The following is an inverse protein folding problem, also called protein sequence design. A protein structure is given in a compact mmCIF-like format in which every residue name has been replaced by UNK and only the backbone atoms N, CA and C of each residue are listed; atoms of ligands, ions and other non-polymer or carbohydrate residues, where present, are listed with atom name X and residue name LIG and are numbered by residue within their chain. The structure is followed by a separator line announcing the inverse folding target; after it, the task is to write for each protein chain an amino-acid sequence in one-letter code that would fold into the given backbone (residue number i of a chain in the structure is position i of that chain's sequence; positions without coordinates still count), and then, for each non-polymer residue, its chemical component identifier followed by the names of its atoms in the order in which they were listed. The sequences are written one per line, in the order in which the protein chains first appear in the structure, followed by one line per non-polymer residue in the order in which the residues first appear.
data_IF_193307880564
#
_entry.id   IF_193307880564
#
_cell.length_a   1.000
_cell.length_b   1.000
_cell.length_c   1.000
_cell.angle_alpha   90.00
_cell.angle_beta   90.00
_cell.angle_gamma   90.00
#
_symmetry.space_group_name_H-M   'P 1'
#
loop_
_entity.id
_entity.type
_entity.pdbx_description
1 polymer ?
#
# COMPACT_ATOMS: atom_id res chain seq x y z
N UNK A 1 -57.52 -14.97 14.43
CA UNK A 1 -58.42 -14.37 15.68
C UNK A 1 -57.70 -13.60 16.54
N UNK A 2 -58.11 -12.78 17.59
CA UNK A 2 -57.81 -11.70 18.87
C UNK A 2 -56.53 -11.22 18.89
N UNK A 3 -56.24 -10.58 19.31
CA UNK A 3 -55.31 -9.59 20.13
C UNK A 3 -55.43 -9.33 21.44
N UNK A 4 -54.57 -8.68 22.19
CA UNK A 4 -54.64 -7.87 23.42
C UNK A 4 -53.40 -8.36 24.41
N UNK A 5 -51.90 -7.18 24.21
CA UNK A 5 -52.23 -6.03 24.64
C UNK A 5 -52.32 -5.97 26.02
N UNK A 6 -51.41 -5.67 27.04
CA UNK A 6 -51.37 -4.62 28.22
C UNK A 6 -49.82 -5.08 28.67
N UNK A 7 -49.14 -3.40 28.69
CA UNK A 7 -49.85 -2.39 29.19
C UNK A 7 -48.86 -2.08 30.80
N UNK A 8 -47.63 -1.52 31.19
CA UNK A 8 -47.60 -0.99 32.44
C UNK A 8 -47.05 0.12 32.17
N UNK A 9 -47.70 1.13 32.79
CA UNK A 9 -47.74 2.39 32.97
C UNK A 9 -47.45 2.91 34.97
N UNK A 10 -46.33 3.19 35.26
CA UNK A 10 -46.46 3.86 37.07
C UNK A 10 -45.77 5.10 36.88
N UNK A 11 -45.83 5.76 38.25
CA UNK A 11 -46.40 7.37 38.04
C UNK A 11 -45.36 7.85 38.76
N UNK A 12 -45.24 9.40 38.07
CA UNK A 12 -44.72 10.12 38.21
C UNK A 12 -43.95 10.42 40.26
N UNK A 13 -43.09 10.40 41.14
CA UNK A 13 -43.09 11.43 42.07
C UNK A 13 -42.05 12.36 42.18
N UNK A 14 -42.05 13.22 42.87
CA UNK A 14 -41.95 14.93 42.58
C UNK A 14 -40.56 15.14 43.55
N UNK A 15 -39.35 15.69 43.26
CA UNK A 15 -39.10 16.83 44.32
C UNK A 15 -38.03 16.51 45.22
N UNK A 16 -37.05 16.80 44.59
CA UNK A 16 -35.88 17.86 45.58
C UNK A 16 -35.18 18.67 44.83
N UNK A 17 -35.19 19.76 45.59
CA UNK A 17 -34.40 21.30 44.94
C UNK A 17 -33.00 21.21 45.66
N UNK A 18 -31.61 21.16 44.74
CA UNK A 18 -30.45 21.41 44.89
C UNK A 18 -29.98 22.67 44.12
N UNK A 19 -30.07 23.73 44.47
CA UNK A 19 -29.36 25.10 43.87
C UNK A 19 -27.75 24.39 43.62
N UNK A 20 -27.65 24.84 42.61
CA UNK A 20 -26.34 24.99 42.45
C UNK A 20 -25.71 25.67 41.15
N UNK A 21 -26.37 27.42 40.60
CA UNK A 21 -25.97 27.83 39.74
C UNK A 21 -24.22 27.76 38.95
N UNK A 22 -24.17 26.89 38.31
CA UNK A 22 -22.77 26.59 37.79
C UNK A 22 -23.41 26.73 36.29
N UNK A 23 -22.81 28.00 35.57
CA UNK A 23 -23.07 28.30 34.07
C UNK A 23 -22.17 27.18 33.49
N UNK A 24 -22.69 26.24 32.94
CA UNK A 24 -22.17 25.30 31.87
C UNK A 24 -22.41 26.21 30.56
N UNK A 25 -21.38 26.81 30.28
CA UNK A 25 -21.24 27.00 29.11
C UNK A 25 -21.34 25.95 27.77
N UNK A 26 -22.34 25.15 27.41
CA UNK A 26 -22.25 24.06 26.64
C UNK A 26 -21.92 25.14 25.01
N UNK A 27 -20.78 25.27 24.97
CA UNK A 27 -20.08 25.07 23.58
C UNK A 27 -20.45 24.17 22.70
N UNK A 28 -21.94 24.30 22.07
CA UNK A 28 -22.52 23.68 21.24
C UNK A 28 -21.16 23.31 20.23
N UNK A 29 -20.18 22.58 19.84
CA UNK A 29 -19.53 22.44 18.52
C UNK A 29 -20.83 23.20 17.47
N UNK A 30 -19.53 24.06 16.90
CA UNK A 30 -20.40 24.35 15.34
C UNK A 30 -20.34 23.07 14.73
N UNK A 31 -20.87 22.57 13.84
CA UNK A 31 -21.05 21.64 13.05
C UNK A 31 -20.25 22.71 11.72
N UNK A 32 -18.67 22.42 11.84
CA UNK A 32 -18.31 23.05 10.50
C UNK A 32 -19.24 22.57 9.24
N UNK A 33 -20.23 23.32 8.66
CA UNK A 33 -20.79 23.57 7.07
C UNK A 33 -19.83 23.06 6.33
N UNK A 34 -19.72 22.23 6.18
CA UNK A 34 -19.15 21.72 4.61
C UNK A 34 -19.35 22.69 3.47
N UNK A 35 -18.57 23.02 3.47
CA UNK A 35 -18.74 24.36 1.82
C UNK A 35 -19.12 23.87 0.99
N UNK A 36 -20.15 23.71 0.84
CA UNK A 36 -20.73 23.28 -0.75
C UNK A 36 -19.66 24.55 -1.69
N UNK A 37 -19.30 23.63 -2.51
CA UNK A 37 -18.88 24.69 -3.35
C UNK A 37 -19.87 25.62 -4.48
N UNK A 38 -19.49 26.80 -4.82
CA UNK A 38 -20.08 27.71 -5.16
C UNK A 38 -19.58 27.67 -6.88
N UNK A 39 -20.54 28.14 -7.70
CA UNK A 39 -20.11 28.60 -9.48
C UNK A 39 -19.35 29.88 -8.68
N UNK A 40 -19.42 30.81 -7.88
CA UNK A 40 -18.40 31.83 -7.91
C UNK A 40 -16.74 30.66 -7.49
N UNK A 41 -16.77 29.67 -6.33
CA UNK A 41 -15.83 28.98 -6.27
C UNK A 41 -14.89 28.39 -7.46
N UNK A 42 -15.71 28.19 -8.72
CA UNK A 42 -15.58 27.08 -9.76
C UNK A 42 -15.25 28.09 -10.36
N UNK A 43 -15.40 29.13 -10.68
CA UNK A 43 -14.65 30.56 -11.52
C UNK A 43 -13.46 30.45 -10.94
N UNK A 44 -13.35 30.91 -9.65
CA UNK A 44 -11.59 31.40 -8.84
C UNK A 44 -11.12 29.98 -8.69
N UNK A 45 -11.82 28.87 -8.92
CA UNK A 45 -10.51 27.61 -9.26
C UNK A 45 -10.06 27.49 -10.75
N UNK A 46 -11.04 27.46 -11.93
CA UNK A 46 -10.97 27.75 -13.17
C UNK A 46 -10.17 28.58 -13.85
N UNK A 47 -9.83 30.23 -13.05
CA UNK A 47 -9.13 31.37 -13.41
C UNK A 47 -7.96 31.59 -12.46
N UNK A 48 -7.64 30.28 -11.56
CA UNK A 48 -6.65 30.18 -10.64
C UNK A 48 -6.44 31.62 -9.50
N UNK A 49 -7.15 31.79 -8.93
CA UNK A 49 -7.64 32.71 -8.11
C UNK A 49 -7.86 32.41 -6.60
N UNK A 50 -8.53 31.21 -6.47
CA UNK A 50 -8.35 29.72 -5.53
C UNK A 50 -7.40 29.10 -6.06
N UNK A 51 -6.36 28.62 -5.17
CA UNK A 51 -4.90 27.30 -5.76
C UNK A 51 -4.96 26.54 -4.59
N UNK A 52 -4.16 25.89 -4.78
CA UNK A 52 -3.62 25.03 -3.49
C UNK A 52 -2.71 26.07 -2.31
N UNK A 53 -2.84 25.65 -0.99
CA UNK A 53 -1.95 26.38 0.10
C UNK A 53 -0.47 27.41 -0.78
N UNK A 54 0.34 26.20 -0.88
CA UNK A 54 1.51 26.61 -1.90
C UNK A 54 1.12 27.58 -2.77
N UNK A 55 0.30 27.64 -3.31
CA UNK A 55 0.08 28.53 -4.81
C UNK A 55 0.11 28.12 -5.67
N UNK A 56 -0.08 26.64 -6.23
CA UNK A 56 0.16 25.81 -7.22
C UNK A 56 -0.91 25.84 -7.60
N UNK A 57 -1.68 25.78 -8.96
CA UNK A 57 -2.93 25.36 -9.39
C UNK A 57 -2.78 24.01 -9.82
N UNK A 58 -3.41 22.96 -10.16
CA UNK A 58 -3.79 21.60 -10.75
C UNK A 58 -4.01 22.02 -12.41
N UNK A 59 -3.26 21.81 -13.19
CA UNK A 59 -3.27 21.62 -14.37
C UNK A 59 -4.58 21.16 -15.10
N UNK A 60 -5.09 20.09 -14.80
CA UNK A 60 -6.48 19.70 -15.77
C UNK A 60 -7.78 20.29 -14.98
N UNK A 61 -7.44 20.93 -14.13
CA UNK A 61 -9.19 22.11 -13.32
C UNK A 61 -8.50 23.62 -13.52
N UNK A 62 -7.63 24.02 -14.27
CA UNK A 62 -7.09 25.88 -14.42
C UNK A 62 -6.89 25.72 -16.12
N UNK A 63 -7.97 27.13 -16.27
CA UNK A 63 -8.70 27.02 -17.60
C UNK A 63 -9.11 25.81 -18.37
N UNK A 64 -9.69 24.60 -17.94
CA UNK A 64 -10.19 23.15 -17.96
C UNK A 64 -11.57 23.90 -18.48
N UNK A 65 -12.22 23.24 -19.63
CA UNK A 65 -13.33 23.61 -19.73
C UNK A 65 -14.68 22.38 -19.20
N UNK A 66 -14.21 21.51 -18.34
CA UNK A 66 -14.70 20.47 -16.59
C UNK A 66 -14.76 21.38 -15.93
N UNK A 67 -16.34 21.51 -15.88
CA UNK A 67 -17.09 22.14 -14.54
C UNK A 67 -16.90 21.46 -13.41
N UNK A 68 -16.02 21.18 -12.40
CA UNK A 68 -16.47 20.59 -11.29
C UNK A 68 -17.76 21.41 -10.81
N UNK A 69 -18.84 20.53 -11.11
CA UNK A 69 -20.04 20.82 -10.51
C UNK A 69 -20.74 20.52 -9.60
N UNK A 70 -21.66 20.65 -8.82
CA UNK A 70 -22.54 20.34 -7.66
C UNK A 70 -23.64 19.05 -8.07
N UNK A 71 -23.74 18.63 -9.52
CA UNK A 71 -24.70 17.48 -9.68
C UNK A 71 -23.59 16.69 -10.33
N UNK A 72 -22.17 16.72 -11.47
CA UNK A 72 -21.59 15.75 -12.22
C UNK A 72 -20.97 15.35 -11.31
N UNK A 73 -20.05 14.17 -11.74
CA UNK A 73 -19.34 13.12 -11.10
C UNK A 73 -19.02 12.84 -12.53
N UNK A 74 -17.59 13.41 -12.82
CA UNK A 74 -16.95 13.65 -14.27
C UNK A 74 -15.73 12.64 -14.54
N UNK A 75 -15.49 11.82 -13.63
CA UNK A 75 -15.20 10.65 -13.40
C UNK A 75 -15.48 9.44 -13.34
N UNK A 76 -16.76 9.59 -13.24
CA UNK A 76 -17.91 8.40 -13.05
C UNK A 76 -16.97 7.45 -11.53
N UNK A 77 -16.52 7.64 -10.48
CA UNK A 77 -15.99 6.97 -9.40
C UNK A 77 -17.73 6.75 -8.72
N UNK A 78 -18.46 7.57 -8.70
CA UNK A 78 -19.86 7.85 -8.15
C UNK A 78 -19.94 8.55 -6.72
N UNK A 79 -18.27 9.63 -6.82
CA UNK A 79 -18.54 10.78 -5.95
C UNK A 79 -19.22 11.83 -6.71
N UNK A 80 -19.88 13.01 -6.31
CA UNK A 80 -19.99 13.97 -7.00
C UNK A 80 -18.95 14.94 -6.86
N UNK A 81 -18.70 15.81 -7.52
CA UNK A 81 -17.38 16.36 -7.94
C UNK A 81 -17.39 17.68 -6.69
N UNK A 82 -18.33 17.91 -6.11
CA UNK A 82 -18.36 19.01 -5.11
C UNK A 82 -18.13 18.77 -3.81
N UNK A 83 -18.52 17.21 -3.56
CA UNK A 83 -17.91 15.96 -2.48
C UNK A 83 -16.59 16.07 -2.24
N UNK A 84 -15.68 16.06 -3.18
CA UNK A 84 -14.24 15.39 -3.45
C UNK A 84 -13.57 16.93 -3.29
N UNK A 85 -13.67 18.09 -3.28
CA UNK A 85 -12.80 19.66 -2.95
C UNK A 85 -13.22 19.80 -1.88
N UNK A 86 -12.56 20.67 -1.08
CA UNK A 86 -12.87 21.40 0.12
C UNK A 86 -12.39 23.02 -0.16
N UNK A 87 -12.94 23.91 0.44
CA UNK A 87 -12.77 25.57 -0.07
C UNK A 87 -12.11 25.63 1.70
N UNK A 88 -11.15 26.08 2.27
CA UNK A 88 -10.91 26.49 3.09
C UNK A 88 -10.51 28.10 3.13
N UNK A 89 -10.37 28.34 4.24
CA UNK A 89 -10.27 29.73 3.82
C UNK A 89 -9.49 30.31 5.58
N UNK A 90 -8.36 30.84 5.09
CA UNK A 90 -7.00 31.64 6.46
C UNK A 90 -6.69 32.98 6.04
N UNK A 91 -7.02 33.67 6.99
CA UNK A 91 -6.52 35.25 6.85
C UNK A 91 -7.42 36.05 5.70
N UNK A 92 -8.90 35.40 5.42
CA UNK A 92 -9.37 36.01 4.20
C UNK A 92 -9.20 35.25 2.82
N UNK A 93 -8.15 34.33 2.85
CA UNK A 93 -7.84 33.80 1.88
C UNK A 93 -8.08 32.49 1.09
N UNK A 94 -8.85 32.23 0.08
CA UNK A 94 -9.48 31.12 0.25
C UNK A 94 -8.40 29.87 -0.47
N UNK A 95 -8.57 28.52 -0.31
CA UNK A 95 -7.56 27.45 -0.88
C UNK A 95 -8.50 26.30 -1.09
N UNK A 96 -7.68 25.95 -1.91
CA UNK A 96 -8.45 24.34 -2.27
C UNK A 96 -7.55 23.42 -1.37
N UNK A 97 -8.27 22.66 -1.23
CA UNK A 97 -8.04 20.91 -0.77
C UNK A 97 -8.84 20.37 -1.63
N UNK A 98 -8.61 18.70 -1.07
CA UNK A 98 -8.38 17.23 -1.84
C UNK A 98 -9.25 16.42 -0.84
N UNK A 99 -10.38 16.25 -0.83
CA UNK A 99 -10.96 14.70 -0.35
C UNK A 99 -9.57 13.64 -1.11
N UNK A 100 -10.79 13.58 -2.58
CA UNK A 100 -9.98 12.80 -3.81
C UNK A 100 -10.61 13.93 -4.78
N UNK A 101 -9.82 13.42 -6.34
CA UNK A 101 -9.84 14.25 -7.09
C UNK A 101 -10.71 14.18 -8.36
N UNK A 102 -12.13 15.19 -8.59
CA UNK A 102 -13.07 15.19 -9.77
C UNK A 102 -12.97 14.83 -10.56
N UNK A 103 -11.54 14.49 -11.29
CA UNK A 103 -11.32 14.26 -12.48
C UNK A 103 -10.84 12.63 -12.87
N UNK A 104 -10.41 11.85 -11.63
CA UNK A 104 -9.36 11.18 -11.55
C UNK A 104 -10.14 9.63 -10.60
N UNK A 105 -10.83 8.80 -11.33
CA UNK A 105 -11.27 8.13 -10.52
C UNK A 105 -10.65 6.60 -8.84
N UNK A 106 -9.45 7.09 -9.30
CA UNK A 106 -8.16 6.36 -8.37
C UNK A 106 -7.71 7.41 -8.19
N UNK A 107 -7.68 8.06 -7.06
CA UNK A 107 -6.65 9.84 -7.13
C UNK A 107 -5.04 9.25 -6.66
N UNK A 108 -4.86 8.71 -5.79
CA UNK A 108 -3.79 7.94 -5.49
C UNK A 108 -2.68 7.40 -6.35
N UNK A 109 -3.71 6.08 -7.09
CA UNK A 109 -3.21 4.94 -7.83
C UNK A 109 -2.82 4.20 -7.20
N UNK A 110 -3.43 3.69 -6.95
CA UNK A 110 -3.80 2.27 -6.15
C UNK A 110 -4.18 1.52 -6.22
N UNK A 111 -5.14 1.71 -7.50
CA UNK A 111 -5.96 1.06 -8.16
C UNK A 111 -7.58 0.51 -7.13
N UNK A 112 -7.41 0.99 -6.43
CA UNK A 112 -9.00 1.08 -5.38
C UNK A 112 -9.59 2.48 -6.08
N UNK A 113 -11.05 2.70 -5.96
CA UNK A 113 -11.79 3.67 -6.70
C UNK A 113 -11.76 4.46 -5.44
N UNK A 114 -11.95 5.76 -5.53
CA UNK A 114 -11.71 6.76 -4.37
C UNK A 114 -13.51 6.44 -3.67
N UNK A 115 -14.48 6.52 -4.22
CA UNK A 115 -15.35 5.71 -3.63
C UNK A 115 -15.49 4.89 -3.05
N UNK A 116 -14.52 3.49 -3.05
CA UNK A 116 -14.88 2.58 -2.32
C UNK A 116 -13.64 2.41 -1.15
N UNK A 117 -12.30 3.43 -1.43
CA UNK A 117 -11.12 3.97 -0.89
C UNK A 117 -11.89 4.47 0.73
N UNK A 118 -10.86 3.95 1.74
CA UNK A 118 -10.99 4.88 3.11
C UNK A 118 -10.31 5.76 3.00
N UNK A 119 -9.29 5.76 2.34
CA UNK A 119 -8.11 6.99 2.47
C UNK A 119 -7.70 6.91 1.43
N UNK A 120 -8.40 7.85 0.25
CA UNK A 120 -8.31 8.24 -1.26
C UNK A 120 -7.03 8.61 -1.59
N UNK A 121 -6.30 9.36 -0.78
CA UNK A 121 -5.03 10.07 -1.17
C UNK A 121 -3.67 9.85 -0.56
N UNK A 122 -3.91 8.50 -0.03
CA UNK A 122 -3.02 7.49 0.79
C UNK A 122 -2.82 6.22 0.05
N UNK A 123 -1.93 5.60 -0.45
CA UNK A 123 -1.47 4.26 -1.22
C UNK A 123 -1.90 3.13 -0.11
N UNK A 124 -2.73 2.43 -0.55
CA UNK A 124 -3.28 1.22 0.48
C UNK A 124 -2.81 -0.01 -0.25
N UNK A 125 -2.00 -0.71 0.00
CA UNK A 125 -1.07 -1.96 -0.12
C UNK A 125 -2.43 -3.38 -0.44
N UNK A 126 -2.24 -3.29 -1.75
CA UNK A 126 -2.90 -4.42 -2.23
C UNK A 126 -2.22 -5.78 -2.33
N UNK A 127 -2.64 -7.08 -2.46
CA UNK A 127 -2.45 -8.33 -2.72
C UNK A 127 -1.49 -8.29 -4.59
N UNK A 128 -2.21 -7.22 -5.03
CA UNK A 128 -1.75 -7.20 -6.55
C UNK A 128 -0.43 -6.53 -6.49
N UNK A 129 -0.17 -5.18 -5.82
CA UNK A 129 1.03 -4.96 -5.26
C UNK A 129 2.27 -5.57 -4.86
N UNK A 130 1.73 -6.88 -4.10
CA UNK A 130 2.55 -7.83 -3.01
C UNK A 130 2.84 -8.83 -3.90
N UNK A 131 2.26 -9.06 -5.19
CA UNK A 131 2.49 -9.93 -6.43
C UNK A 131 3.42 -9.19 -7.42
N UNK A 132 3.57 -8.25 -7.35
CA UNK A 132 4.63 -7.16 -8.17
C UNK A 132 5.74 -7.07 -7.42
N UNK A 133 5.46 -6.37 -6.46
CA UNK A 133 6.85 -6.60 -5.64
C UNK A 133 7.41 -7.70 -5.53
N UNK A 134 6.86 -8.69 -4.92
CA UNK A 134 7.58 -9.74 -4.92
C UNK A 134 8.58 -10.20 -6.00
N UNK A 135 8.72 -10.08 -7.59
CA UNK A 135 8.95 -10.15 -8.66
C UNK A 135 9.87 -9.16 -8.51
N UNK A 136 10.50 -8.04 -7.98
CA UNK A 136 11.62 -6.94 -7.91
C UNK A 136 12.55 -7.94 -7.55
N UNK A 137 12.39 -8.95 -6.34
CA UNK A 137 13.67 -9.76 -6.10
C UNK A 137 14.21 -10.27 -7.35
N UNK A 138 14.10 -10.39 -8.14
CA UNK A 138 14.28 -11.27 -9.51
C UNK A 138 14.82 -10.50 -10.09
N UNK A 139 15.18 -9.46 -10.18
CA UNK A 139 15.66 -7.98 -11.09
C UNK A 139 16.84 -7.73 -10.33
N UNK A 140 17.93 -7.37 -12.02
CA UNK A 140 19.34 -6.48 -11.21
C UNK A 140 18.70 -5.42 -11.13
N UNK A 141 19.57 -4.78 -10.61
CA UNK A 141 19.38 -3.35 -10.47
C UNK A 141 19.36 -1.74 -11.79
N UNK A 142 19.68 -2.37 -12.63
CA UNK A 142 19.70 -1.49 -13.65
C UNK A 142 18.58 -2.11 -14.04
N UNK A 143 17.82 -3.43 -14.77
CA UNK A 143 16.88 -3.01 -14.24
C UNK A 143 15.45 -2.87 -14.15
N UNK A 144 15.75 -2.81 -12.44
CA UNK A 144 14.82 -2.26 -11.69
C UNK A 144 14.54 -0.70 -12.09
N UNK A 145 15.54 0.02 -11.76
CA UNK A 145 16.02 1.39 -12.08
C UNK A 145 15.16 2.33 -13.66
N UNK A 146 15.36 0.89 -14.85
CA UNK A 146 14.75 1.40 -16.04
C UNK A 146 13.31 1.03 -15.63
N UNK A 147 12.71 0.00 -14.95
CA UNK A 147 11.48 -0.43 -14.92
C UNK A 147 10.21 0.73 -13.91
N UNK A 148 10.89 1.54 -13.11
CA UNK A 148 10.85 2.62 -12.00
C UNK A 148 11.09 4.09 -12.87
N UNK A 149 11.43 3.77 -13.37
CA UNK A 149 11.55 5.76 -14.54
C UNK A 149 10.52 5.33 -15.71
N UNK A 150 9.72 6.38 -15.21
CA UNK A 150 8.71 6.66 -15.69
C UNK A 150 8.46 7.23 -17.35
N UNK A 151 9.57 7.59 -17.60
CA UNK A 151 10.33 8.16 -18.77
C UNK A 151 10.58 6.83 -19.64
N UNK A 152 10.76 5.57 -19.17
CA UNK A 152 11.23 4.50 -19.70
C UNK A 152 9.71 4.51 -20.72
N UNK A 153 10.54 4.12 -22.69
CA UNK A 153 9.64 3.69 -23.46
C UNK A 153 9.47 1.96 -22.91
N UNK A 154 7.98 1.90 -22.80
CA UNK A 154 7.15 0.82 -22.64
C UNK A 154 7.43 -0.47 -23.32
N UNK A 155 7.87 -0.43 -24.95
CA UNK A 155 8.38 -1.32 -25.59
C UNK A 155 9.97 -1.51 -25.30
N UNK A 156 10.45 -1.02 -24.90
CA UNK A 156 11.67 -1.43 -24.09
C UNK A 156 11.67 -1.86 -22.56
N UNK A 157 10.35 -2.54 -22.26
CA UNK A 157 10.09 -3.50 -21.09
C UNK A 157 10.08 -4.85 -21.92
N UNK A 158 10.21 -6.02 -21.06
CA UNK A 158 10.59 -7.61 -21.90
C UNK A 158 9.23 -7.93 -22.30
N UNK A 159 8.39 -7.85 -20.89
CA UNK A 159 7.35 -8.42 -21.14
C UNK A 159 5.82 -8.14 -20.35
N UNK A 160 4.86 -8.62 -20.54
CA UNK A 160 3.58 -7.62 -20.21
C UNK A 160 3.37 -7.80 -18.84
N UNK A 161 3.81 -8.62 -18.34
CA UNK A 161 3.82 -8.19 -16.48
C UNK A 161 4.48 -7.23 -15.92
N UNK A 162 6.09 -6.92 -16.35
CA UNK A 162 6.83 -5.95 -16.30
C UNK A 162 6.49 -4.81 -16.90
N UNK A 163 5.36 -4.65 -17.75
CA UNK A 163 4.64 -3.92 -18.48
C UNK A 163 3.99 -3.28 -17.54
N UNK A 164 2.98 -4.12 -16.84
CA UNK A 164 2.10 -4.02 -15.82
C UNK A 164 2.70 -2.77 -14.50
N UNK A 165 3.84 -3.71 -14.11
CA UNK A 165 4.73 -2.75 -12.71
C UNK A 165 4.99 -2.00 -13.53
N UNK A 166 5.52 -1.17 -14.43
CA UNK A 166 5.70 0.12 -14.65
C UNK A 166 4.85 0.92 -14.87
N UNK A 167 3.67 0.37 -15.50
CA UNK A 167 2.61 1.36 -15.99
C UNK A 167 1.73 1.62 -14.17
N UNK A 168 1.28 0.95 -13.84
CA UNK A 168 1.06 1.07 -12.25
C UNK A 168 1.78 1.97 -11.23
N UNK A 169 3.04 0.98 -10.72
CA UNK A 169 3.81 1.70 -9.64
C UNK A 169 5.09 2.45 -9.83
N UNK A 170 5.54 3.02 -11.75
CA UNK A 170 6.79 3.50 -11.65
C UNK A 170 6.71 5.18 -11.30
N UNK A 171 5.44 5.89 -11.70
CA UNK A 171 5.39 7.07 -10.97
C UNK A 171 4.91 7.27 -10.24
N UNK A 172 4.72 6.48 -8.99
CA UNK A 172 4.46 6.09 -7.12
C UNK A 172 5.41 6.10 -6.61
N UNK A 173 6.36 4.83 -7.11
CA UNK A 173 7.54 3.93 -6.19
C UNK A 173 8.63 4.42 -6.87
N UNK A 174 9.75 4.54 -5.77
CA UNK A 174 11.37 4.52 -5.88
C UNK A 174 11.82 3.57 -5.16
N UNK A 175 13.08 3.04 -4.82
CA UNK A 175 14.16 2.58 -4.44
C UNK A 175 14.15 3.63 -3.27
N UNK A 176 14.07 3.28 -1.82
CA UNK A 176 14.17 4.63 -0.50
C UNK A 176 15.83 4.46 -0.93
N UNK A 177 15.85 5.81 -0.66
CA UNK A 177 16.97 6.47 -0.28
C UNK A 177 17.71 6.59 1.07
N UNK A 178 18.87 5.94 1.33
CA UNK A 178 19.40 5.86 2.33
C UNK A 178 20.25 7.16 2.83
N UNK A 179 19.82 7.56 3.98
CA UNK A 179 20.57 8.65 4.92
C UNK A 179 22.13 8.23 4.98
N UNK A 180 22.67 9.72 4.65
CA UNK A 180 24.55 9.52 4.76
C UNK A 180 24.91 9.92 5.71
N UNK A 181 24.13 9.57 7.05
CA UNK A 181 24.72 9.85 8.34
C UNK A 181 24.77 8.44 9.00
N UNK A 182 24.35 7.33 8.38
CA UNK A 182 24.27 6.11 9.15
C UNK A 182 25.99 5.50 9.92
N UNK A 183 27.09 5.91 10.39
CA UNK A 183 27.97 5.60 11.09
C UNK A 183 27.36 5.16 12.67
N UNK A 184 27.07 3.49 11.77
CA UNK A 184 26.96 3.11 13.48
C UNK A 184 25.86 1.60 13.18
N UNK A 185 26.31 0.59 13.88
CA UNK A 185 25.75 -0.98 14.28
C UNK A 185 25.46 -1.65 13.04
N UNK A 186 25.47 -1.54 11.74
CA UNK A 186 24.88 -2.40 10.72
C UNK A 186 25.21 -1.96 9.41
N UNK A 187 26.08 -3.00 8.75
CA UNK A 187 26.13 -2.36 7.38
C UNK A 187 25.66 -3.29 6.17
N UNK A 188 23.85 -2.58 6.61
CA UNK A 188 23.31 -2.44 5.60
C UNK A 188 23.51 -1.42 4.19
N UNK A 189 23.47 -1.92 3.40
CA UNK A 189 22.41 -0.70 1.83
C UNK A 189 23.99 -0.88 1.30
N UNK A 190 23.76 -0.59 -0.14
CA UNK A 190 24.57 0.15 -0.64
C UNK A 190 24.65 1.75 -1.02
N UNK A 191 25.64 2.16 -0.94
CA UNK A 191 25.70 3.93 -0.99
C UNK A 191 24.88 4.93 -1.64
N UNK A 192 23.96 5.48 -0.92
CA UNK A 192 22.52 6.04 -1.05
C UNK A 192 21.12 5.83 -1.26
N UNK A 193 21.16 4.22 -1.33
CA UNK A 193 20.01 3.35 -1.54
C UNK A 193 20.00 2.13 -0.63
N UNK A 194 18.49 2.03 0.07
CA UNK A 194 18.17 1.10 0.14
C UNK A 194 17.94 -0.47 -0.14
N UNK A 195 19.68 -0.79 -0.51
CA UNK A 195 19.51 -2.65 -1.60
C UNK A 195 20.45 -2.95 -0.39
N UNK A 196 20.25 -4.43 -0.04
CA UNK A 196 20.92 -5.11 0.89
C UNK A 196 21.52 -6.33 -0.40
N UNK A 197 22.85 -6.45 -0.37
CA UNK A 197 23.49 -7.50 -0.91
C UNK A 197 24.46 -7.96 0.25
N UNK A 198 23.70 -9.23 0.92
CA UNK A 198 24.98 -9.63 2.01
C UNK A 198 25.69 -11.19 1.82
N UNK A 199 26.55 -11.31 2.77
CA UNK A 199 26.94 -12.01 2.25
C UNK A 199 26.66 -13.67 2.14
N UNK A 200 25.72 -13.56 3.49
CA UNK A 200 24.74 -15.00 3.65
C UNK A 200 24.14 -15.52 2.25
N UNK A 201 24.24 -14.14 1.25
CA UNK A 201 23.39 -14.45 0.41
C UNK A 201 21.75 -13.80 0.67
N UNK A 202 21.37 -13.08 1.21
CA UNK A 202 19.86 -12.47 1.40
C UNK A 202 20.40 -11.19 0.45
N UNK A 203 19.01 -11.28 -0.30
CA UNK A 203 19.31 -9.77 -1.05
C UNK A 203 17.96 -9.53 -0.93
N UNK A 204 17.94 -7.74 -1.01
CA UNK A 204 16.50 -7.13 -0.89
C UNK A 204 16.62 -5.90 -1.27
N UNK A 205 15.52 -5.21 -1.39
CA UNK A 205 15.16 -3.83 -1.50
C UNK A 205 14.25 -3.54 -0.75
N UNK A 206 14.49 -1.96 -0.67
CA UNK A 206 13.12 -1.52 0.35
C UNK A 206 12.49 0.01 -0.90
N UNK A 207 11.59 -0.47 -1.38
CA UNK A 207 10.67 0.57 -1.76
C UNK A 207 9.81 1.28 -1.15
N UNK A 208 9.56 2.70 -1.64
CA UNK A 208 8.86 3.40 -0.93
C UNK A 208 7.84 4.63 -2.12
N UNK A 209 6.73 4.80 -1.06
CA UNK A 209 5.88 5.65 -2.31
C UNK A 209 6.58 7.56 -2.34
N UNK A 210 6.28 7.81 -3.69
CA UNK A 210 7.00 9.06 -4.13
C UNK A 210 5.50 9.61 -3.50
N UNK A 211 5.71 11.41 -3.09
CA UNK A 211 5.33 12.41 -2.96
C UNK A 211 4.55 13.19 -4.36
N UNK A 212 4.24 12.26 -5.44
CA UNK A 212 4.27 12.70 -6.96
C UNK A 212 2.94 14.12 -6.90
N UNK A 213 2.09 13.86 -6.23
CA UNK A 213 1.33 15.48 -6.33
C UNK A 213 0.96 16.33 -4.97
N UNK A 214 0.66 17.15 -5.17
CA UNK A 214 0.68 17.81 -3.26
C UNK A 214 -0.03 17.59 -2.70
N UNK A 215 -1.57 17.07 -3.10
CA UNK A 215 -2.75 16.57 -2.73
C UNK A 215 -2.53 15.67 -1.81
N UNK A 216 -1.40 14.51 -1.92
CA UNK A 216 -1.94 13.53 -1.79
C UNK A 216 -0.79 13.44 0.11
N UNK A 217 -1.62 13.05 0.77
CA UNK A 217 -0.98 13.28 2.46
C UNK A 217 0.42 13.05 2.52
N UNK A 218 1.06 12.13 2.30
CA UNK A 218 2.59 12.34 1.97
C UNK A 218 2.90 10.72 3.30
N UNK A 219 2.01 10.71 3.87
CA UNK A 219 3.08 9.06 4.95
C UNK A 219 3.61 8.33 3.61
N UNK A 220 4.74 7.63 4.01
CA UNK A 220 5.12 7.01 3.26
C UNK A 220 5.01 5.85 3.57
N UNK A 221 4.54 4.99 2.69
CA UNK A 221 4.37 3.57 2.40
C UNK A 221 5.61 2.94 2.18
N UNK A 222 5.89 1.37 2.81
CA UNK A 222 7.58 1.31 2.75
C UNK A 222 7.28 -0.55 2.26
N UNK A 223 7.92 -1.11 1.48
CA UNK A 223 7.63 -2.12 0.95
C UNK A 223 9.54 -2.91 1.31
N UNK A 224 9.85 -3.96 1.54
CA UNK A 224 10.53 -4.51 1.87
C UNK A 224 10.22 -5.68 1.06
N UNK A 225 11.03 -5.77 -0.26
CA UNK A 225 11.28 -7.14 -1.14
C UNK A 225 12.24 -8.07 -0.40
N UNK A 226 12.43 -9.22 -0.37
CA UNK A 226 13.49 -10.26 0.11
C UNK A 226 13.59 -11.43 -0.91
N UNK A 227 14.38 -11.75 -1.23
CA UNK A 227 14.73 -13.07 -1.82
C UNK A 227 16.37 -13.74 -1.28
N UNK A 228 16.36 -14.96 -1.56
CA UNK A 228 17.35 -15.46 -0.79
C UNK A 228 18.37 -16.26 -2.27
N UNK A 229 18.94 -17.15 -1.90
CA UNK A 229 20.72 -17.52 -3.17
C UNK A 229 19.90 -18.25 -4.44
N UNK A 230 19.83 -17.60 -5.00
CA UNK A 230 19.62 -18.78 -6.41
C UNK A 230 20.77 -19.94 -6.75
N UNK A 231 19.81 -20.70 -7.20
CA UNK A 231 20.47 -21.98 -7.94
C UNK A 231 19.60 -22.84 -7.92
N UNK A 232 19.24 -23.45 -9.65
CA UNK A 232 17.84 -23.91 -9.91
C UNK A 232 18.95 -25.02 -10.65
N UNK A 233 18.95 -26.33 -9.59
CA UNK A 233 18.13 -27.71 -10.16
C UNK A 233 19.10 -28.68 -8.96
N UNK A 234 20.33 -28.77 -8.42
CA UNK A 234 20.46 -29.14 -7.19
C UNK A 234 20.12 -28.88 -5.84
N UNK A 235 19.86 -27.71 -5.79
CA UNK A 235 19.26 -26.66 -4.76
C UNK A 235 18.28 -27.39 -4.12
N UNK A 236 17.11 -27.74 -4.39
CA UNK A 236 15.77 -27.84 -3.87
C UNK A 236 15.64 -28.78 -2.22
N UNK A 237 16.31 -30.11 -2.58
CA UNK A 237 16.86 -31.11 -1.65
C UNK A 237 17.44 -30.66 -0.22
N UNK A 238 18.42 -29.47 -0.60
CA UNK A 238 19.47 -29.13 -0.01
C UNK A 238 18.45 -27.83 0.88
N UNK A 239 18.27 -26.86 0.46
CA UNK A 239 16.86 -25.88 0.65
C UNK A 239 16.34 -26.52 1.30
N UNK A 240 15.45 -27.44 1.32
CA UNK A 240 14.69 -28.12 2.78
C UNK A 240 15.21 -28.58 3.53
N UNK A 241 16.70 -29.07 3.25
CA UNK A 241 17.08 -29.53 4.89
C UNK A 241 17.23 -28.55 5.53
N UNK A 242 18.16 -27.16 4.67
CA UNK A 242 18.47 -25.94 5.74
C UNK A 242 17.35 -25.02 6.02
N UNK A 243 15.98 -25.16 5.66
CA UNK A 243 14.67 -24.52 5.75
C UNK A 243 14.28 -25.50 7.41
N UNK A 244 14.62 -26.26 7.55
CA UNK A 244 14.35 -27.06 8.67
C UNK A 244 15.26 -27.00 9.79
N UNK A 245 16.21 -26.00 9.29
CA UNK A 245 17.20 -25.64 10.56
C UNK A 245 17.02 -23.88 10.05
N UNK A 246 17.60 -23.32 11.03
CA UNK A 246 17.91 -21.72 11.47
C UNK A 246 18.97 -21.03 10.52
N UNK A 247 18.87 -20.62 9.56
CA UNK A 247 20.06 -20.59 8.38
C UNK A 247 20.81 -18.98 9.00
N UNK A 248 21.83 -18.86 7.86
CA UNK A 248 22.51 -17.18 7.98
C UNK A 248 21.68 -15.91 7.86
N UNK A 249 20.89 -16.78 6.35
CA UNK A 249 19.72 -15.41 5.76
C UNK A 249 18.69 -15.24 6.69
N UNK A 250 18.23 -16.40 7.85
CA UNK A 250 17.18 -16.23 8.68
C UNK A 250 17.80 -14.83 9.90
N UNK A 251 18.56 -15.34 10.51
CA UNK A 251 19.50 -14.22 10.98
C UNK A 251 19.44 -12.58 10.70
N UNK A 252 20.66 -12.45 9.05
CA UNK A 252 20.31 -11.32 8.58
C UNK A 252 19.01 -10.71 8.34
N UNK A 253 17.97 -11.59 7.90
CA UNK A 253 16.64 -10.57 7.73
C UNK A 253 16.16 -10.37 9.36
N UNK A 254 15.97 -10.72 10.06
CA UNK A 254 16.28 -10.24 11.55
C UNK A 254 16.60 -9.20 11.96
N UNK A 255 17.97 -8.55 11.29
CA UNK A 255 19.13 -7.74 11.77
C UNK A 255 18.41 -6.61 10.80
N UNK A 256 18.17 -7.05 9.65
CA UNK A 256 17.69 -5.92 8.95
C UNK A 256 15.95 -5.47 9.16
N UNK A 257 15.00 -6.20 10.29
CA UNK A 257 14.28 -5.80 11.10
C UNK A 257 14.03 -4.84 11.98
N UNK A 258 15.60 -5.00 12.60
CA UNK A 258 16.37 -4.33 13.52
C UNK A 258 16.63 -2.92 13.30
N UNK A 259 17.68 -2.89 11.52
CA UNK A 259 17.85 -1.94 11.46
C UNK A 259 16.61 -0.86 10.65
N UNK A 260 16.17 -1.18 10.35
CA UNK A 260 14.52 -0.67 9.39
C UNK A 260 13.93 -0.02 10.77
N UNK A 261 14.23 -0.54 11.93
CA UNK A 261 13.13 0.03 13.41
C UNK A 261 14.18 1.09 13.75
N UNK A 262 15.43 0.88 13.91
CA UNK A 262 15.95 1.67 14.42
C UNK A 262 16.59 3.14 13.57
N UNK A 263 16.17 3.10 12.58
CA UNK A 263 15.77 3.99 11.30
C UNK A 263 14.45 4.78 11.36
N UNK A 264 13.81 4.20 12.24
CA UNK A 264 12.55 4.93 12.33
C UNK A 264 11.28 4.97 10.79
N UNK A 265 11.91 3.33 10.48
CA UNK A 265 11.15 3.15 9.01
C UNK A 265 9.43 3.00 9.73
N UNK A 266 8.55 3.43 8.96
CA UNK A 266 7.01 3.68 9.18
C UNK A 266 6.14 2.45 8.00
N UNK A 267 5.14 2.27 8.45
CA UNK A 267 4.08 2.04 7.49
C UNK A 267 4.78 0.55 6.05
N UNK A 268 5.76 -0.07 7.31
CA UNK A 268 6.48 -1.35 6.72
C UNK A 268 5.41 -2.31 6.45
N UNK A 269 5.72 -3.03 5.30
CA UNK A 269 5.56 -4.41 4.68
C UNK A 269 6.38 -4.56 4.43
N UNK A 270 6.28 -6.15 3.67
CA UNK A 270 7.69 -7.39 4.03
C UNK A 270 6.77 -8.14 2.61
N UNK A 271 7.63 -8.48 2.04
CA UNK A 271 7.25 -9.86 0.50
C UNK A 271 8.41 -10.37 0.41
N UNK A 272 8.00 -11.79 0.10
CA UNK A 272 8.96 -12.08 -0.89
C UNK A 272 8.17 -13.42 -1.50
N UNK A 273 9.15 -14.58 -2.30
CA UNK A 273 8.63 -15.45 -2.77
C UNK A 273 9.58 -16.43 -2.64
N UNK A 274 8.75 -18.17 -2.32
CA UNK A 274 9.87 -19.52 -2.33
C UNK A 274 10.97 -18.66 -0.85
N UNK A 275 12.60 -19.23 -0.75
CA UNK A 275 13.21 -18.50 0.29
C UNK A 275 12.81 -17.35 0.90
N UNK A 276 12.98 -16.36 -0.41
CA UNK A 276 12.39 -14.88 0.06
C UNK A 276 11.36 -14.76 0.87
N UNK A 277 10.22 -15.62 0.87
CA UNK A 277 9.25 -15.49 1.30
C UNK A 277 9.09 -16.03 2.78
N UNK A 278 9.90 -17.32 2.96
CA UNK A 278 10.42 -17.53 3.80
C UNK A 278 10.96 -16.66 4.99
N UNK A 279 12.02 -15.68 4.48
CA UNK A 279 12.81 -14.53 5.22
C UNK A 279 11.99 -13.66 5.36
N UNK A 280 10.97 -13.21 4.61
CA UNK A 280 9.90 -12.72 5.14
C UNK A 280 8.80 -12.26 5.39
N UNK A 281 8.68 -13.76 6.02
CA UNK A 281 7.40 -14.48 7.37
C UNK A 281 8.19 -14.28 8.65
N UNK A 282 10.22 -14.63 8.91
CA UNK A 282 11.11 -14.15 9.86
C UNK A 282 11.19 -13.25 9.66
N UNK A 283 11.20 -12.13 8.76
CA UNK A 283 11.33 -10.80 9.46
C UNK A 283 10.18 -10.30 10.17
N UNK A 284 9.00 -10.46 9.18
CA UNK A 284 7.65 -10.11 10.03
C UNK A 284 7.34 -11.13 11.59
N UNK A 285 8.11 -11.93 11.62
CA UNK A 285 8.22 -12.42 13.28
C UNK A 285 9.00 -11.88 13.85
N UNK A 286 10.07 -11.08 13.40
CA UNK A 286 10.96 -10.68 14.43
C UNK A 286 9.94 -9.26 14.63
N UNK A 287 10.00 -8.85 13.71
CA UNK A 287 9.02 -7.28 13.63
C UNK A 287 8.21 -7.36 15.38
N UNK A 288 7.18 -8.12 14.64
CA UNK A 288 6.35 -8.69 16.53
C UNK A 288 7.30 -8.97 17.42
N UNK A 289 8.26 -10.05 17.36
CA UNK A 289 8.95 -10.21 18.93
C UNK A 289 9.25 -9.08 19.80
N UNK A 290 9.87 -7.85 18.85
CA UNK A 290 11.13 -6.43 18.85
C UNK A 290 9.89 -5.43 18.97
N UNK A 291 8.20 -5.61 19.05
CA UNK A 291 7.64 -4.83 19.09
C UNK A 291 7.74 -3.34 18.42
N UNK A 292 8.01 -3.62 17.10
CA UNK A 292 7.91 -2.56 15.73
C UNK A 292 6.69 -2.51 15.63
N UNK A 293 6.32 -1.37 15.61
CA UNK A 293 4.90 -0.31 15.48
C UNK A 293 5.02 0.09 14.28
N UNK A 294 6.13 0.23 13.35
CA UNK A 294 6.22 0.35 12.08
C UNK A 294 5.51 -1.25 10.84
N UNK A 295 5.41 -1.64 11.54
CA UNK A 295 5.35 -3.00 10.49
C UNK A 295 3.45 -3.09 10.29
N UNK A 296 3.73 -3.02 9.29
CA UNK A 296 1.89 -3.09 9.13
C UNK A 296 1.43 -4.71 8.54
N UNK A 297 2.69 -5.17 7.47
CA UNK A 297 1.90 -6.69 7.18
C UNK A 297 2.64 -7.49 6.18
N UNK A 298 2.66 -8.85 6.23
CA UNK A 298 3.97 -9.52 5.29
C UNK A 298 3.12 -10.56 4.42
N UNK A 299 3.60 -10.69 3.48
CA UNK A 299 2.80 -10.98 1.89
C UNK A 299 3.93 -12.54 1.54
N UNK A 300 3.61 -13.35 1.33
CA UNK A 300 4.56 -14.71 0.95
C UNK A 300 3.95 -15.45 0.01
N UNK A 301 4.69 -15.81 -0.88
CA UNK A 301 4.53 -16.60 -2.26
C UNK A 301 5.29 -17.87 -2.60
N UNK A 302 4.76 -18.92 -2.45
CA UNK A 302 4.87 -20.18 -2.58
C UNK A 302 6.35 -20.41 -2.08
N UNK A 303 6.38 -19.90 -0.05
CA UNK A 303 6.93 -19.88 0.53
C UNK A 303 6.94 -21.16 1.70
N UNK A 304 7.93 -22.11 1.90
CA UNK A 304 8.00 -22.62 2.85
C UNK A 304 7.75 -22.23 4.29
N UNK A 305 7.06 -23.38 5.04
CA UNK A 305 6.87 -23.12 6.61
C UNK A 305 8.10 -22.90 7.37
N UNK A 306 8.00 -22.11 8.69
CA UNK A 306 8.97 -21.99 9.34
C UNK A 306 8.87 -23.24 10.15
N UNK A 307 9.78 -24.43 10.58
CA UNK A 307 9.80 -25.25 11.05
C UNK A 307 10.65 -25.71 12.26
N UNK A 308 11.52 -24.73 12.59
CA UNK A 308 12.38 -23.90 13.69
C UNK A 308 13.00 -22.81 13.49
N UNK A 309 13.32 -21.66 14.19
CA UNK A 309 12.89 -22.68 16.06
C UNK A 309 11.84 -21.96 16.67
N UNK A 310 11.20 -22.76 17.14
CA UNK A 310 9.34 -23.04 18.04
C UNK A 310 8.70 -21.58 17.87
N UNK A 311 9.67 -20.78 18.86
CA UNK A 311 9.20 -19.31 18.75
C UNK A 311 8.79 -18.48 17.12
N UNK A 312 10.10 -18.62 16.36
CA UNK A 312 9.33 -17.89 14.96
C UNK A 312 8.38 -19.26 13.86
N UNK A 313 8.44 -19.85 14.21
CA UNK A 313 7.25 -20.84 14.03
C UNK A 313 5.52 -20.56 14.61
N UNK A 314 5.51 -20.40 16.42
CA UNK A 314 4.31 -19.99 16.87
C UNK A 314 3.77 -17.92 16.25
N UNK A 315 4.98 -17.66 16.53
CA UNK A 315 4.65 -16.30 15.98
C UNK A 315 4.23 -16.19 14.69
N UNK A 316 4.49 -16.93 13.54
CA UNK A 316 4.01 -17.01 12.32
C UNK A 316 2.95 -17.36 11.89
N UNK A 317 2.45 -18.30 13.04
CA UNK A 317 0.89 -18.62 13.02
C UNK A 317 0.16 -18.09 13.39
N UNK A 318 0.61 -16.74 14.96
CA UNK A 318 -0.44 -15.64 14.99
C UNK A 318 -0.48 -14.67 13.80
N UNK A 319 1.02 -14.60 13.37
CA UNK A 319 0.64 -12.98 12.56
C UNK A 319 -0.45 -13.75 11.40
N UNK A 320 -0.47 -15.36 10.96
CA UNK A 320 -1.74 -15.05 10.09
C UNK A 320 -3.30 -15.19 10.33
N UNK A 321 -3.24 -15.84 11.88
CA UNK A 321 -4.77 -15.85 12.35
C UNK A 321 -4.95 -14.33 12.73
N UNK A 322 -4.25 -13.50 12.60
CA UNK A 322 -4.54 -12.07 12.84
C UNK A 322 -4.80 -10.72 11.63
N UNK A 323 -4.13 -11.96 10.36
CA UNK A 323 -4.37 -10.74 9.37
C UNK A 323 -3.01 -10.01 8.94
N UNK A 324 -1.69 -10.13 9.61
CA UNK A 324 -0.56 -9.85 9.66
C UNK A 324 0.16 -10.35 9.13
N UNK A 325 0.04 -11.51 8.42
CA UNK A 325 0.56 -12.09 7.24
C UNK A 325 -0.63 -12.58 6.28
N UNK A 326 -0.29 -12.67 5.05
CA UNK A 326 -0.86 -13.41 3.90
C UNK A 326 0.19 -14.26 3.40
N UNK A 327 -0.61 -15.70 3.25
CA UNK A 327 0.74 -16.41 2.35
C UNK A 327 -0.11 -17.20 1.25
N UNK A 328 -0.21 -17.07 -0.01
CA UNK A 328 -0.64 -17.83 -1.10
C UNK A 328 0.82 -18.63 -1.68
N UNK A 329 -0.32 -19.93 -2.05
CA UNK A 329 0.59 -21.27 -2.45
C UNK A 329 -0.09 -21.72 -3.60
N UNK A 330 0.44 -21.60 -4.75
CA UNK A 330 0.16 -22.36 -6.30
C UNK A 330 -0.12 -24.03 -5.82
N UNK A 331 -1.56 -24.58 -6.12
CA UNK A 331 -2.04 -25.71 -5.44
C UNK A 331 -0.89 -27.16 -6.06
N UNK A 332 -0.59 -26.67 -7.42
CA UNK A 332 0.98 -27.73 -8.17
C UNK A 332 1.91 -27.33 -7.97
N UNK A 333 2.30 -26.91 -6.97
CA UNK A 333 3.68 -26.25 -6.27
C UNK A 333 4.22 -27.48 -5.52
N UNK A 334 5.34 -27.75 -5.44
CA UNK A 334 5.84 -29.11 -5.07
C UNK A 334 6.73 -28.80 -3.75
N UNK A 335 6.75 -27.47 -3.56
CA UNK A 335 7.68 -26.93 -1.71
C UNK A 335 6.53 -27.06 -1.19
N UNK A 336 5.47 -26.65 -1.19
CA UNK A 336 4.33 -26.24 -0.25
C UNK A 336 4.23 -27.93 0.38
N UNK A 337 4.16 -28.72 -0.95
CA UNK A 337 3.81 -30.56 -0.43
C UNK A 337 5.03 -31.30 0.23
N UNK A 338 6.39 -30.43 0.30
CA UNK A 338 7.39 -31.50 0.44
C UNK A 338 7.65 -30.86 1.86
N UNK A 339 7.51 -29.22 2.23
CA UNK A 339 8.21 -28.46 3.46
C UNK A 339 6.91 -27.77 3.95
N UNK A 340 5.83 -28.18 3.47
CA UNK A 340 4.44 -28.05 4.36
C UNK A 340 4.20 -26.37 3.55
N UNK A 341 3.23 -25.57 4.68
CA UNK A 341 2.63 -24.43 4.22
C UNK A 341 2.42 -23.98 5.41
N UNK A 342 2.48 -22.40 5.75
CA UNK A 342 1.49 -21.59 6.35
C UNK A 342 0.56 -22.26 6.80
N UNK A 343 -0.08 -21.62 8.09
CA UNK A 343 -1.45 -21.81 8.48
C UNK A 343 -2.40 -21.13 7.65
N UNK A 344 -3.75 -21.16 7.51
CA UNK A 344 -4.57 -20.52 6.66
C UNK A 344 -3.83 -20.05 5.32
N UNK A 345 -3.45 -20.54 4.52
CA UNK A 345 -2.57 -19.98 3.23
C UNK A 345 -3.77 -20.57 2.55
N UNK A 346 -3.62 -19.24 1.60
CA UNK A 346 -4.64 -19.35 0.25
C UNK A 346 -4.35 -19.79 -0.92
N UNK A 347 -4.77 -21.03 -0.94
CA UNK A 347 -4.45 -22.04 -2.20
C UNK A 347 -4.80 -21.52 -3.58
N UNK A 348 -3.87 -20.90 -4.43
CA UNK A 348 -4.38 -20.83 -5.60
C UNK A 348 -4.37 -21.86 -7.09
N UNK A 349 -4.92 -21.74 -7.77
CA UNK A 349 -5.13 -22.54 -8.75
C UNK A 349 -3.89 -23.22 -9.22
N UNK A 350 -3.86 -24.32 -10.03
CA UNK A 350 -2.71 -24.82 -10.66
C UNK A 350 -2.07 -23.70 -11.79
N UNK A 351 -0.97 -23.83 -11.60
CA UNK A 351 -0.23 -22.67 -12.76
C UNK A 351 0.99 -23.84 -13.80
N UNK A 352 0.85 -23.18 -14.79
CA UNK A 352 1.87 -24.03 -15.57
C UNK A 352 3.16 -23.52 -15.32
N UNK A 353 3.73 -22.45 -14.35
CA UNK A 353 4.85 -21.98 -14.08
C UNK A 353 5.09 -22.33 -12.76
N UNK A 354 4.22 -23.67 -12.23
CA UNK A 354 4.21 -24.14 -10.62
C UNK A 354 5.00 -22.90 -9.51
N UNK A 355 6.16 -23.38 -9.26
CA UNK A 355 6.68 -22.93 -8.23
C UNK A 355 7.59 -21.68 -8.49
N UNK A 356 7.54 -21.01 -10.04
CA UNK A 356 8.34 -19.81 -10.75
C UNK A 356 7.23 -18.74 -9.80
N UNK A 357 8.26 -17.25 -9.81
CA UNK A 357 7.53 -16.06 -8.92
C UNK A 357 6.56 -16.19 -10.63
N UNK A 358 6.64 -16.38 -11.20
CA UNK A 358 5.68 -15.71 -12.71
C UNK A 358 4.75 -16.53 -12.54
N UNK A 359 4.27 -17.23 -11.81
CA UNK A 359 2.75 -18.55 -11.77
C UNK A 359 1.57 -17.37 -11.27
N UNK A 360 1.71 -15.94 -10.33
CA UNK A 360 0.67 -15.69 -10.07
C UNK A 360 0.64 -14.34 -11.24
N UNK A 361 1.02 -14.29 -11.97
CA UNK A 361 0.87 -13.38 -13.39
C UNK A 361 0.20 -14.71 -14.20
N UNK A 362 0.29 -15.49 -13.91
CA UNK A 362 -1.31 -16.15 -15.28
C UNK A 362 -2.83 -15.80 -15.03
N UNK A 363 -2.86 -15.68 -16.86
CA UNK A 363 -4.54 -14.82 -16.62
C UNK A 363 -5.35 -15.72 -15.57
N UNK A 364 -5.54 -16.87 -15.89
CA UNK A 364 -6.53 -17.62 -14.78
C UNK A 364 -6.45 -17.44 -13.26
N UNK A 365 -5.44 -16.39 -12.75
CA UNK A 365 -5.36 -16.40 -11.21
C UNK A 365 -5.87 -14.77 -11.10
N UNK A 366 -6.02 -14.16 -12.38
CA UNK A 366 -6.44 -12.52 -11.80
C UNK A 366 -7.32 -12.06 -10.77
N UNK A 367 -8.36 -13.20 -11.02
CA UNK A 367 -9.23 -13.16 -9.61
C UNK A 367 -9.09 -12.94 -8.38
N UNK A 368 -7.88 -13.42 -8.08
CA UNK A 368 -7.30 -13.12 -6.87
C UNK A 368 -6.61 -11.92 -7.12
N UNK A 369 -6.20 -11.16 -7.49
CA UNK A 369 -5.22 -9.61 -7.78
C UNK A 369 -5.86 -8.92 -8.57
N UNK A 370 -7.64 -8.91 -9.01
CA UNK A 370 -7.81 -7.69 -9.64
C UNK A 370 -8.25 -7.12 -8.51
N UNK A 371 -8.02 -5.55 -9.45
CA UNK A 371 -8.42 -4.47 -8.66
C UNK A 371 -9.42 -3.48 -9.48
N UNK A 372 -10.71 -3.46 -9.60
CA UNK A 372 -11.72 -2.54 -10.34
C UNK A 372 -11.05 -2.57 -11.99
N UNK A 373 -10.15 -1.70 -12.39
CA UNK A 373 -9.60 -0.77 -13.33
C UNK A 373 -8.71 -1.98 -13.81
N UNK A 374 -7.89 -2.57 -12.37
CA UNK A 374 -6.53 -3.32 -13.25
C UNK A 374 -6.25 -4.62 -13.19
N UNK A 375 -6.67 -5.12 -14.52
CA UNK A 375 -7.31 -6.99 -14.79
C UNK A 375 -6.03 -7.34 -14.65
N UNK A 376 -5.70 -8.31 -14.67
CA UNK A 376 -4.77 -9.15 -15.17
C UNK A 376 -3.22 -8.48 -15.24
N UNK A 377 -2.80 -8.84 -15.69
CA UNK A 377 -1.43 -8.75 -15.67
C UNK A 377 -0.39 -8.41 -17.04
N UNK A 378 -1.38 -7.68 -17.72
CA UNK A 378 -1.30 -7.52 -19.81
C UNK A 378 -0.99 -6.27 -19.63
N UNK A 379 -0.14 -5.71 -19.43
CA UNK A 379 0.25 -4.14 -19.55
C UNK A 379 -0.07 -3.10 -18.67
N UNK A 380 -1.01 -3.27 -17.57
CA UNK A 380 -1.73 -2.38 -16.53
C UNK A 380 -2.30 -1.32 -16.71
N UNK A 381 -3.01 -0.46 -15.86
CA UNK A 381 -3.37 0.49 -16.04
C UNK A 381 -3.38 1.78 -15.27
N UNK A 382 -2.94 2.68 -15.69
CA UNK A 382 -2.70 4.23 -14.90
C UNK A 382 -3.62 5.17 -16.30
N UNK A 383 -4.81 6.08 -14.84
CA UNK A 383 -5.53 6.77 -15.71
C UNK A 383 -5.02 7.98 -16.71
N UNK A 384 -5.27 8.09 -18.07
CA UNK A 384 -4.59 8.95 -18.98
C UNK A 384 -4.86 10.58 -18.34
N UNK A 385 -5.62 11.15 -17.09
CA UNK A 385 -5.11 12.07 -16.70
C UNK A 385 -4.44 12.41 -15.42
N UNK A 386 -3.72 11.12 -15.13
CA UNK A 386 -2.81 11.30 -14.39
C UNK A 386 -1.37 11.57 -14.79
N UNK A 387 -1.64 10.58 -15.99
CA UNK A 387 -0.25 11.15 -17.30
C UNK A 387 -0.26 12.14 -17.58
N UNK A 388 -1.61 13.39 -17.79
CA UNK A 388 -0.98 14.84 -18.02
C UNK A 388 -0.90 15.58 -17.13
N UNK A 389 -1.45 15.10 -15.79
CA UNK A 389 -1.94 16.09 -14.39
C UNK A 389 -0.54 16.73 -14.00
N UNK A 390 -0.71 17.37 -13.55
CA UNK A 390 0.92 18.62 -13.09
C UNK A 390 0.50 19.82 -12.13
N UNK A 391 1.49 20.23 -11.70
CA UNK A 391 1.32 21.26 -10.50
C UNK A 391 2.18 22.44 -10.87
N UNK A 392 1.16 23.88 -10.94
CA UNK A 392 2.53 24.58 -11.04
C UNK A 392 2.18 26.29 -10.44
N UNK A 393 2.72 26.93 -10.46
CA UNK A 393 2.41 28.38 -10.15
C UNK A 393 1.81 29.04 -11.56
N UNK A 394 0.57 29.26 -11.59
CA UNK A 394 0.16 30.04 -13.35
C UNK A 394 1.19 31.91 -13.11
N UNK A 395 1.34 31.95 -14.15
CA UNK A 395 2.19 33.29 -14.41
C UNK A 395 1.59 34.98 -14.32
#
# INVERSE_FOLDING_TARGET
MKKIKNGLLCVIATGMIFSALGSFNIARAEEKKENVITSKDQEDIYTGKIRLKNGMVDSILFKNNVLVDNISDNDNDGIKDKDELIIKEENGKKYLEYKSHPLIPDSDGDGIIDKDDKEPLKWNISRRDMAMFQKMAYYDEDYIDKLFNENTNENEIKNNYDKTIHTELSKFWEIKKKPQTNKGKYNFGEKGREIYHLSSGLDGYLFTTKKVYPFLDGEEVNVLVLRGTEGYKDYFTDALLYLGAWNPQASDATLLIQYLKDNDVKNLYIVGHSLGGYLAQIAASEARKIGYTGFQQSYTFNAPMISRPEEYRKLSDQLTIEGKSTHFVVNNDIVSVLAGSFDRHILVANTINKHSSISYFEPHLSNYFDLYYRCGFNGGFLHHRMKELKFFNPS
#
